data_IF_241184392255
#
_entry.id   IF_241184392255
#
_cell.length_a   1.000
_cell.length_b   1.000
_cell.length_c   1.000
_cell.angle_alpha   90.00
_cell.angle_beta   90.00
_cell.angle_gamma   90.00
#
_symmetry.space_group_name_H-M   'P 1'
#
loop_
_entity.id
_entity.type
_entity.pdbx_description
1 polymer ?
#
# COMPACT_ATOMS: atom_id res chain seq x y z
N UNK A 1 -7.66 -18.21 2.74
CA UNK A 1 -6.47 -17.61 1.62
C UNK A 1 -7.15 -16.30 1.29
N UNK A 2 -6.45 -14.92 1.11
CA UNK A 2 -6.79 -13.47 0.73
C UNK A 2 -5.60 -13.66 -0.07
N UNK A 3 -5.59 -12.91 -1.12
CA UNK A 3 -4.49 -12.28 -2.63
C UNK A 3 -5.31 -10.88 -2.65
N UNK A 4 -3.77 -10.64 -2.06
CA UNK A 4 -3.63 -8.85 -2.00
C UNK A 4 -2.95 -8.30 -3.45
N UNK A 5 -3.32 -7.41 -3.86
CA UNK A 5 -2.14 -6.63 -4.84
C UNK A 5 -2.15 -5.38 -4.21
N UNK A 6 -1.11 -4.97 -3.70
CA UNK A 6 -0.65 -3.58 -2.59
C UNK A 6 0.19 -2.56 -4.10
N UNK A 7 -0.30 -1.56 -3.86
CA UNK A 7 0.09 -0.33 -4.81
C UNK A 7 -0.13 1.18 -4.05
N UNK A 8 0.86 1.91 -4.66
CA UNK A 8 0.63 3.55 -4.56
C UNK A 8 1.32 3.93 -5.22
N UNK A 9 1.10 5.90 -5.26
CA UNK A 9 2.06 6.91 -5.85
C UNK A 9 1.20 6.67 -7.59
N UNK A 10 0.36 6.11 -7.79
CA UNK A 10 -0.24 6.19 -8.78
C UNK A 10 -0.18 7.86 -9.94
N UNK A 11 -0.33 8.86 -9.06
CA UNK A 11 -0.52 10.45 -9.43
C UNK A 11 -1.42 10.15 -10.48
N UNK A 12 -2.64 9.77 -10.48
CA UNK A 12 -3.59 9.59 -11.50
C UNK A 12 -2.96 8.76 -12.74
N UNK A 13 -2.08 7.56 -13.10
CA UNK A 13 -1.55 7.31 -13.74
C UNK A 13 -1.92 5.58 -13.08
N UNK A 14 -2.69 5.19 -14.76
CA UNK A 14 -3.34 3.60 -14.41
C UNK A 14 -3.17 3.57 -15.85
N UNK A 15 -2.27 2.02 -16.17
CA UNK A 15 -2.57 1.27 -17.19
C UNK A 15 -2.97 -0.08 -17.35
N UNK A 16 -2.97 -0.90 -18.43
CA UNK A 16 -3.62 -1.83 -19.21
C UNK A 16 -2.83 -3.23 -17.89
N UNK A 17 -1.73 -3.28 -17.27
CA UNK A 17 -0.66 -3.84 -16.98
C UNK A 17 -1.22 -4.08 -15.00
N UNK A 18 -1.51 -2.56 -14.88
CA UNK A 18 -2.16 -2.59 -13.79
C UNK A 18 -3.31 -3.22 -13.02
N UNK A 19 -4.17 -2.90 -14.08
CA UNK A 19 -5.38 -3.59 -14.69
C UNK A 19 -5.39 -4.91 -14.59
N UNK A 20 -4.61 -5.78 -14.93
CA UNK A 20 -4.59 -7.35 -15.21
C UNK A 20 -3.88 -7.75 -14.05
N UNK A 21 -3.36 -7.29 -13.27
CA UNK A 21 -2.87 -7.33 -12.06
C UNK A 21 -4.30 -7.30 -10.82
N UNK A 22 -4.99 -6.37 -10.97
CA UNK A 22 -6.26 -5.82 -9.76
C UNK A 22 -6.81 -7.03 -10.19
N UNK A 23 -7.35 -7.61 -11.76
CA UNK A 23 -8.34 -8.50 -11.68
C UNK A 23 -8.10 -9.98 -10.96
N UNK A 24 -6.46 -10.07 -10.75
CA UNK A 24 -6.37 -11.55 -10.18
C UNK A 24 -6.56 -11.15 -8.55
N UNK A 25 -6.93 -9.96 -7.89
CA UNK A 25 -6.67 -10.17 -6.67
C UNK A 25 -7.97 -10.16 -6.24
N UNK A 26 -8.32 -10.62 -4.72
CA UNK A 26 -9.46 -10.61 -3.97
C UNK A 26 -9.70 -8.88 -3.27
N UNK A 27 -8.54 -8.43 -2.96
CA UNK A 27 -8.54 -7.22 -2.53
C UNK A 27 -7.51 -6.44 -3.00
N UNK A 28 -8.06 -5.33 -3.23
CA UNK A 28 -6.84 -4.08 -3.75
C UNK A 28 -6.29 -3.29 -2.47
N UNK A 29 -5.60 -2.85 -2.02
CA UNK A 29 -4.62 -1.70 -0.83
C UNK A 29 -3.97 -1.08 -1.83
N UNK A 30 -4.33 0.00 -1.26
CA UNK A 30 -3.32 1.46 -1.68
C UNK A 30 -3.21 2.30 -0.72
N UNK A 31 -1.59 2.32 -0.55
CA UNK A 31 -1.41 3.17 0.36
C UNK A 31 -1.51 4.56 0.18
N UNK A 32 -1.87 5.51 -0.99
CA UNK A 32 -1.98 7.06 -0.78
C UNK A 32 -1.74 7.55 -2.15
N UNK A 33 -1.90 8.89 -2.68
CA UNK A 33 -1.36 9.23 -3.79
C UNK A 33 -1.83 8.52 -5.02
N UNK A 34 -3.55 8.74 -5.08
CA UNK A 34 -4.15 7.98 -5.95
C UNK A 34 -4.07 9.01 -7.19
N UNK A 35 -4.42 10.28 -6.80
CA UNK A 35 -4.88 10.73 -7.95
C UNK A 35 -6.25 11.14 -8.42
N UNK A 36 -5.99 11.01 -9.86
CA UNK A 36 -7.98 11.51 -10.51
C UNK A 36 -8.34 10.39 -10.96
N UNK A 37 -9.20 9.83 -11.12
CA UNK A 37 -10.15 8.80 -11.60
C UNK A 37 -9.34 7.05 -11.26
N UNK A 38 -8.07 6.85 -10.36
CA UNK A 38 -8.03 5.96 -9.92
C UNK A 38 -8.51 4.83 -9.07
N UNK A 39 -8.84 5.87 -8.01
CA UNK A 39 -9.39 5.19 -6.50
C UNK A 39 -10.85 4.68 -7.51
N UNK A 40 -11.56 5.15 -8.20
CA UNK A 40 -13.11 4.77 -9.24
C UNK A 40 -12.87 3.75 -9.71
N UNK A 41 -11.85 3.97 -10.53
CA UNK A 41 -11.45 2.62 -11.57
C UNK A 41 -10.98 1.18 -10.61
N UNK A 42 -10.42 1.56 -10.14
CA UNK A 42 -9.74 0.28 -8.82
C UNK A 42 -10.96 -0.44 -7.70
N UNK A 43 -11.89 0.56 -7.80
CA UNK A 43 -12.82 -0.13 -6.78
C UNK A 43 -14.01 -0.74 -7.75
N UNK A 44 -13.81 -0.43 -8.88
CA UNK A 44 -14.82 -1.52 -9.91
C UNK A 44 -14.17 -2.80 -9.78
N UNK A 45 -13.37 -2.98 -9.89
CA UNK A 45 -12.68 -4.03 -10.19
C UNK A 45 -12.60 -5.17 -9.28
N UNK A 46 -12.21 -4.80 -7.73
CA UNK A 46 -11.98 -5.40 -6.71
C UNK A 46 -12.51 -4.22 -5.28
N UNK A 47 -12.97 -5.14 -4.27
CA UNK A 47 -13.09 -4.23 -3.05
C UNK A 47 -11.32 -3.44 -2.90
N UNK A 48 -11.95 -1.97 -2.26
CA UNK A 48 -10.50 -1.71 -2.43
C UNK A 48 -10.37 -0.97 -1.24
N UNK A 49 -9.37 -1.25 -0.52
CA UNK A 49 -8.83 -0.31 1.32
C UNK A 49 -7.82 0.94 0.68
N UNK A 50 -7.72 1.74 1.44
CA UNK A 50 -6.93 2.73 1.34
C UNK A 50 -6.63 3.83 2.09
N UNK A 51 -5.71 4.69 2.07
CA UNK A 51 -5.40 5.36 2.65
C UNK A 51 -5.03 6.63 1.81
N UNK A 52 -6.08 8.15 2.26
CA UNK A 52 -5.20 9.26 1.44
C UNK A 52 -3.71 9.66 1.76
N UNK A 53 -3.12 9.94 0.32
CA UNK A 53 -2.11 10.35 0.68
C UNK A 53 -2.07 12.24 0.51
N UNK A 54 -0.14 12.40 0.43
CA UNK A 54 -0.40 14.42 0.70
C UNK A 54 -0.86 15.51 -0.72
N UNK A 55 -0.84 14.72 -1.70
CA UNK A 55 -1.64 15.38 -3.02
C UNK A 55 -3.11 14.69 -3.67
N UNK A 56 -3.61 14.40 -2.88
CA UNK A 56 -4.84 13.56 -2.77
C UNK A 56 -6.09 14.87 -2.67
N UNK A 57 -6.73 15.14 -3.01
CA UNK A 57 -7.72 15.95 -3.27
C UNK A 57 -8.68 15.39 -2.25
N UNK A 58 -9.78 16.44 -1.78
CA UNK A 58 -10.69 16.51 -1.02
C UNK A 58 -11.77 15.43 -0.85
N UNK A 59 -12.21 15.00 -2.23
CA UNK A 59 -12.44 13.51 -2.85
C UNK A 59 -12.41 12.46 -2.52
N UNK A 60 -11.42 12.13 -2.43
CA UNK A 60 -10.04 11.15 -2.45
C UNK A 60 -10.07 11.29 -0.39
N UNK A 61 -10.00 12.93 0.50
CA UNK A 61 -9.75 12.54 1.76
C UNK A 61 -11.13 12.29 2.23
N UNK A 62 -12.55 12.50 2.01
CA UNK A 62 -13.76 11.97 2.15
C UNK A 62 -13.91 10.58 2.11
N UNK A 63 -13.36 9.75 1.23
CA UNK A 63 -13.34 8.42 0.68
C UNK A 63 -12.51 7.68 1.81
N UNK A 64 -11.32 7.97 1.96
CA UNK A 64 -10.35 7.21 2.29
C UNK A 64 -9.86 8.10 3.59
N UNK A 65 -9.50 7.81 5.09
CA UNK A 65 -8.76 7.97 5.68
C UNK A 65 -6.94 8.26 5.75
N UNK A 66 -6.98 9.37 6.97
CA UNK A 66 -4.95 9.24 6.94
C UNK A 66 -4.11 7.63 7.22
N UNK A 67 -4.77 7.53 7.96
CA UNK A 67 -3.96 5.80 8.41
C UNK A 67 -5.52 5.31 8.83
N UNK A 68 -5.38 3.84 8.19
CA UNK A 68 -6.16 2.84 8.88
C UNK A 68 -5.83 1.61 9.24
N UNK A 69 -6.62 0.91 10.10
CA UNK A 69 -6.01 -0.23 10.90
C UNK A 69 -7.38 -1.38 10.68
N UNK A 70 -7.42 -2.76 10.58
CA UNK A 70 -7.97 -3.55 10.06
C UNK A 70 -7.57 -4.63 9.83
N UNK A 71 -8.19 -5.97 10.43
CA UNK A 71 -7.47 -7.42 10.09
C UNK A 71 -8.05 -7.98 8.67
N UNK A 72 -7.37 -8.32 8.04
CA UNK A 72 -7.40 -9.37 7.23
C UNK A 72 -6.81 -10.47 7.56
N UNK A 73 -7.77 -11.59 7.65
CA UNK A 73 -8.20 -12.39 8.21
C UNK A 73 -7.27 -12.53 9.49
N UNK A 74 -6.50 -13.27 10.02
CA UNK A 74 -5.99 -12.93 11.54
C UNK A 74 -4.64 -11.79 11.59
N UNK A 75 -4.54 -11.39 10.07
CA UNK A 75 -3.37 -10.13 10.51
C UNK A 75 -3.70 -9.03 10.93
N UNK A 76 -3.19 -8.48 11.36
CA UNK A 76 -3.24 -7.08 11.68
C UNK A 76 -2.58 -5.77 11.17
N UNK A 77 -3.42 -5.33 10.11
CA UNK A 77 -2.92 -4.48 9.54
C UNK A 77 -3.03 -2.97 9.56
N UNK A 78 -1.62 -2.14 9.21
CA UNK A 78 -2.13 -0.42 9.62
C UNK A 78 -1.08 0.01 8.64
N UNK A 79 -2.23 1.20 8.01
CA UNK A 79 -1.66 1.63 6.51
C UNK A 79 -1.91 3.27 6.88
N UNK A 80 -0.47 3.81 6.17
CA UNK A 80 -0.53 5.02 6.23
C UNK A 80 1.03 5.65 5.07
N UNK A 81 0.21 6.47 4.67
CA UNK A 81 0.60 7.21 2.95
C UNK A 81 2.18 7.47 3.68
N UNK A 82 2.70 8.51 4.50
CA UNK A 82 3.74 9.20 5.09
C UNK A 82 4.00 8.48 6.49
N UNK A 83 4.38 7.01 5.94
CA UNK A 83 5.15 6.22 7.32
C UNK A 83 6.59 6.22 7.78
N UNK A 84 7.26 6.48 6.83
CA UNK A 84 9.10 6.09 6.98
C UNK A 84 9.24 4.66 6.59
N UNK A 85 10.13 4.11 7.33
CA UNK A 85 10.70 2.90 7.64
C UNK A 85 11.17 2.66 8.85
N UNK A 86 11.57 1.46 8.49
CA UNK A 86 12.38 0.91 10.23
C UNK A 86 13.55 1.80 10.44
N UNK A 87 13.14 1.81 11.77
CA UNK A 87 15.08 2.91 12.32
C UNK A 87 14.38 4.58 11.84
N UNK A 88 13.13 4.50 11.09
CA UNK A 88 13.29 5.90 10.51
C UNK A 88 11.53 6.07 10.22
N UNK A 89 10.45 5.82 10.72
CA UNK A 89 9.09 6.08 11.02
C UNK A 89 9.16 7.63 11.75
N UNK A 90 8.14 7.87 10.97
CA UNK A 90 7.48 9.41 10.83
C UNK A 90 6.83 9.28 12.86
N UNK A 91 6.84 10.48 13.23
CA UNK A 91 5.62 10.48 14.70
C UNK A 91 4.50 9.30 14.60
N UNK A 92 4.02 10.17 13.69
CA UNK A 92 2.59 9.32 13.64
C UNK A 92 2.67 7.91 13.56
N UNK A 93 3.74 7.84 12.60
CA UNK A 93 3.56 6.13 12.63
C UNK A 93 4.23 4.98 13.67
N UNK A 94 5.08 5.91 14.11
CA UNK A 94 5.69 5.41 15.63
C UNK A 94 4.61 5.27 16.86
N UNK A 95 3.48 6.40 17.05
CA UNK A 95 2.59 6.46 17.07
C UNK A 95 1.41 5.53 17.44
N UNK A 96 1.00 5.29 16.38
CA UNK A 96 0.08 4.41 16.01
C UNK A 96 0.63 2.78 16.49
N UNK A 97 2.14 2.42 15.39
CA UNK A 97 2.73 1.40 16.03
C UNK A 97 2.52 0.69 16.82
N UNK A 98 3.25 1.48 18.13
CA UNK A 98 3.31 1.59 19.47
C UNK A 98 1.39 1.21 20.21
N UNK A 99 0.59 1.97 19.57
CA UNK A 99 -0.49 1.74 20.12
C UNK A 99 -1.57 0.72 19.79
N UNK A 100 -0.82 -0.15 18.55
CA UNK A 100 -1.82 -0.92 18.10
C UNK A 100 -1.13 -2.34 17.41
N UNK A 101 0.45 -2.10 17.70
CA UNK A 101 1.13 -3.13 17.62
C UNK A 101 0.93 -4.17 16.24
N UNK A 102 0.87 -3.72 15.50
CA UNK A 102 0.46 -4.68 13.66
C UNK A 102 1.39 -5.49 13.36
N UNK A 103 0.69 -6.57 12.94
CA UNK A 103 1.60 -7.72 12.42
C UNK A 103 2.50 -7.30 10.80
N UNK A 104 1.67 -6.22 10.01
CA UNK A 104 1.54 -5.82 8.99
C UNK A 104 1.82 -3.99 9.09
N UNK A 105 2.48 -3.44 8.52
CA UNK A 105 2.89 -1.87 8.48
C UNK A 105 3.03 -1.75 6.80
N UNK A 106 2.24 -1.34 6.40
CA UNK A 106 2.22 -0.65 5.08
C UNK A 106 2.42 1.14 4.79
N UNK A 107 3.59 1.83 4.31
CA UNK A 107 3.43 2.98 3.65
C UNK A 107 3.75 3.05 2.50
N UNK A 108 3.63 4.55 1.90
CA UNK A 108 4.14 4.81 0.20
C UNK A 108 4.74 6.02 0.48
N UNK A 109 4.42 6.87 -0.61
CA UNK A 109 5.30 8.11 -0.63
C UNK A 109 6.64 8.23 -0.93
N UNK A 110 7.59 7.36 -0.34
CA UNK A 110 9.22 7.66 -0.80
C UNK A 110 9.44 7.19 -1.90
N UNK A 111 8.22 6.30 -2.66
CA UNK A 111 8.30 5.91 -4.01
C UNK A 111 9.10 4.48 -3.95
N UNK A 112 10.11 4.30 -2.87
CA UNK A 112 11.05 3.22 -2.54
C UNK A 112 10.86 2.01 -2.00
N UNK A 113 10.97 0.75 -3.13
CA UNK A 113 10.42 -0.56 -2.70
C UNK A 113 10.90 -0.98 -1.66
N UNK A 114 10.34 -1.16 -0.82
CA UNK A 114 10.87 -2.13 0.34
C UNK A 114 10.16 -2.75 1.08
N UNK A 115 10.54 -3.92 1.41
CA UNK A 115 10.39 -5.01 2.45
C UNK A 115 11.42 -5.53 3.32
N UNK A 116 11.03 -4.81 4.14
CA UNK A 116 11.78 -5.55 5.46
C UNK A 116 11.18 -5.73 7.08
N UNK A 117 11.32 -6.73 7.89
CA UNK A 117 11.37 -7.05 8.59
C UNK A 117 11.63 -6.20 10.32
N UNK A 118 10.87 -5.72 10.65
CA UNK A 118 11.23 -4.83 11.99
C UNK A 118 11.28 -5.54 13.11
N UNK A 119 12.20 -6.10 13.77
CA UNK A 119 12.44 -7.33 14.87
C UNK A 119 12.24 -6.40 15.93
N UNK A 120 12.41 -4.81 15.83
CA UNK A 120 12.13 -4.30 17.28
C UNK A 120 10.74 -4.14 17.38
N UNK A 121 9.87 -4.50 16.70
CA UNK A 121 8.20 -3.88 16.57
C UNK A 121 7.44 -5.41 16.26
N UNK A 122 8.27 -5.89 15.83
CA UNK A 122 7.50 -7.29 15.58
C UNK A 122 6.64 -7.38 14.36
N UNK A 123 6.97 -6.45 13.36
CA UNK A 123 6.12 -6.19 12.46
C UNK A 123 6.87 -6.47 11.08
N UNK A 124 6.55 -6.58 9.65
CA UNK A 124 6.53 -6.45 8.65
C UNK A 124 6.25 -5.37 7.73
N UNK A 125 7.09 -4.91 7.69
CA UNK A 125 7.16 -3.24 6.80
C UNK A 125 7.03 -3.43 5.50
N UNK A 126 5.85 -2.62 4.63
CA UNK A 126 5.75 -2.85 3.25
C UNK A 126 5.72 -1.60 2.61
N UNK A 127 6.64 -1.64 1.79
CA UNK A 127 6.47 -0.20 0.77
C UNK A 127 6.38 -0.81 -0.79
N UNK A 128 5.30 -0.72 -1.39
CA UNK A 128 5.19 -1.02 -2.46
C UNK A 128 6.25 -0.10 -3.81
N UNK A 129 6.88 0.96 -3.33
CA UNK A 129 7.46 1.36 -4.48
C UNK A 129 6.04 2.31 -5.12
N UNK A 130 6.57 2.91 -6.32
CA UNK A 130 5.23 4.03 -6.96
C UNK A 130 4.87 3.02 -8.14
N UNK A 131 3.67 3.11 -8.56
CA UNK A 131 3.08 2.54 -9.40
C UNK A 131 3.29 3.26 -10.81
N UNK A 132 2.87 4.50 -10.41
CA UNK A 132 2.60 5.46 -11.33
C UNK A 132 3.74 6.00 -12.39
N UNK A 133 3.77 6.93 -12.95
CA UNK A 133 4.93 7.84 -13.72
C UNK A 133 5.44 9.15 -13.16
N UNK A 134 5.04 9.28 -12.03
CA UNK A 134 5.65 10.87 -11.78
C UNK A 134 6.78 10.59 -10.24
N UNK A 135 8.04 11.47 -10.26
CA UNK A 135 8.80 10.49 -9.15
C UNK A 135 9.75 10.21 -9.48
N UNK A 136 10.53 10.27 -8.44
CA UNK A 136 12.02 10.15 -8.81
C UNK A 136 12.63 8.57 -9.11
N UNK A 137 11.69 7.57 -8.50
CA UNK A 137 12.15 5.83 -9.08
C UNK A 137 12.51 5.98 -10.41
N UNK A 138 13.23 4.93 -10.82
CA UNK A 138 13.34 4.46 -12.00
C UNK A 138 12.28 3.59 -12.99
N UNK A 139 11.79 2.80 -11.62
CA UNK A 139 11.10 1.35 -11.78
C UNK A 139 9.80 1.62 -11.53
N UNK A 140 9.01 1.37 -12.03
CA UNK A 140 7.47 1.42 -11.40
C UNK A 140 7.38 -0.14 -10.78
N UNK A 141 6.81 -0.20 -9.63
CA UNK A 141 6.46 -1.34 -9.11
C UNK A 141 5.11 -1.52 -8.39
N UNK A 142 4.72 -2.70 -7.91
CA UNK A 142 3.71 -3.13 -7.03
C UNK A 142 4.12 -4.17 -6.68
N UNK A 143 3.29 -4.76 -5.19
CA UNK A 143 3.73 -5.90 -4.63
C UNK A 143 2.34 -6.88 -4.58
N UNK A 144 2.64 -8.49 -4.89
CA UNK A 144 1.26 -9.07 -4.49
C UNK A 144 1.70 -10.06 -3.56
N UNK A 145 0.69 -10.40 -2.47
CA UNK A 145 0.97 -11.49 -1.55
C UNK A 145 -0.18 -11.97 -0.78
N UNK A 146 -0.31 -12.90 -0.61
CA UNK A 146 -1.46 -13.58 0.17
C UNK A 146 -1.23 -13.31 1.47
N UNK A 147 -2.69 -13.26 2.10
CA UNK A 147 -2.82 -13.72 3.51
C UNK A 147 -3.17 -14.76 3.76
N UNK A 148 -2.77 -15.92 5.07
CA UNK A 148 -3.03 -17.23 4.92
C UNK A 148 -3.39 -17.43 6.35
N UNK A 149 -4.33 -17.18 7.21
CA UNK A 149 -4.34 -17.10 8.39
C UNK A 149 -3.82 -15.95 9.08
N UNK A 150 -2.87 -16.69 9.93
CA UNK A 150 -1.94 -14.97 10.84
C UNK A 150 -0.52 -15.15 9.78
N UNK A 151 -0.53 -15.56 8.60
CA UNK A 151 0.64 -15.60 7.86
C UNK A 151 0.75 -14.85 6.80
N UNK A 152 1.60 -13.76 6.21
CA UNK A 152 2.07 -13.02 4.76
C UNK A 152 3.03 -14.23 4.21
N UNK A 153 2.38 -14.21 3.36
CA UNK A 153 3.40 -15.83 2.24
C UNK A 153 3.31 -15.20 0.72
N UNK A 154 4.15 -16.07 0.08
CA UNK A 154 3.97 -15.58 -1.20
C UNK A 154 4.38 -14.33 -1.97
N UNK A 155 4.86 -13.39 -1.25
CA UNK A 155 5.63 -12.34 -1.51
C UNK A 155 6.38 -11.91 -3.02
N UNK A 156 5.71 -11.05 -3.92
CA UNK A 156 6.37 -10.66 -5.36
C UNK A 156 5.77 -9.50 -5.33
N UNK A 157 7.74 -8.98 -6.26
CA UNK A 157 7.68 -7.82 -6.14
C UNK A 157 6.66 -7.86 -7.84
N UNK A 158 6.37 -6.98 -8.27
CA UNK A 158 5.79 -6.78 -9.70
C UNK A 158 6.84 -5.86 -10.64
N UNK A 159 7.11 -5.56 -11.59
CA UNK A 159 8.29 -4.52 -12.01
C UNK A 159 7.28 -4.39 -13.46
N UNK A 160 6.83 -2.66 -13.48
CA UNK A 160 5.90 -2.43 -14.38
C UNK A 160 6.68 -2.24 -15.61
N UNK A 161 8.20 -2.12 -15.70
CA UNK A 161 9.03 -1.42 -16.41
C UNK A 161 9.19 0.17 -16.15
N UNK A 162 9.80 0.97 -16.83
CA UNK A 162 10.23 2.65 -16.35
C UNK A 162 9.12 3.01 -16.15
N UNK A 163 9.40 4.29 -15.69
CA UNK A 163 8.91 5.32 -15.16
C UNK A 163 8.25 6.14 -16.69
#
# INVERSE_FOLDING_TARGET
MTKILLLSDNHSYLDDRILYYAQQADEIWHAGDFGIDVAEKLQSIKPLKGVYGNIDNQQIRNAYPEFSTFFCENVKVLMLHIGGYPGKYTSLAKQQILALQPQLFISGHSHILKVQFDSKNNLLHINPGACGNIGWHKTRTMIRFVIDGAEVKDLEVIELGNR
#
